data_IF_589578608340
#
_entry.id   IF_589578608340
#
_cell.length_a   1.000
_cell.length_b   1.000
_cell.length_c   1.000
_cell.angle_alpha   90.00
_cell.angle_beta   90.00
_cell.angle_gamma   90.00
#
_symmetry.space_group_name_H-M   'P 1'
#
loop_
_entity.id
_entity.type
_entity.pdbx_description
1 polymer ?
#
# COMPACT_ATOMS: atom_id res chain seq x y z
N UNK A 1 -4.05 -20.59 -17.61
CA UNK A 1 -2.41 -20.23 -17.57
C UNK A 1 -2.05 -18.94 -16.98
N UNK A 2 -0.83 -18.82 -16.27
CA UNK A 2 -0.84 -17.41 -15.36
C UNK A 2 0.28 -16.39 -16.48
N UNK A 3 -0.61 -15.28 -16.84
CA UNK A 3 -0.06 -14.49 -17.57
C UNK A 3 0.32 -13.05 -16.73
N UNK A 4 1.06 -13.78 -16.00
CA UNK A 4 1.75 -13.38 -15.02
C UNK A 4 2.30 -11.80 -15.11
N UNK A 5 2.10 -10.65 -15.40
CA UNK A 5 2.88 -9.03 -16.04
C UNK A 5 3.57 -8.71 -14.41
N UNK A 6 4.74 -8.05 -14.66
CA UNK A 6 5.44 -7.77 -12.91
C UNK A 6 4.66 -7.62 -12.16
N UNK A 7 4.41 -7.83 -11.06
CA UNK A 7 3.76 -7.81 -10.11
C UNK A 7 4.65 -6.72 -8.95
N UNK A 8 3.91 -6.15 -8.21
CA UNK A 8 4.15 -4.77 -7.11
C UNK A 8 3.52 -5.61 -5.81
N UNK A 9 4.46 -4.78 -4.42
CA UNK A 9 3.79 -4.77 -3.01
C UNK A 9 4.02 -3.17 -2.87
N UNK A 10 3.64 -3.04 -2.04
CA UNK A 10 3.73 -1.87 -1.16
C UNK A 10 3.74 -1.91 0.71
N UNK A 11 4.96 -1.22 0.90
CA UNK A 11 5.55 -1.39 2.67
C UNK A 11 5.21 0.21 2.56
N UNK A 12 4.07 0.38 3.52
CA UNK A 12 3.83 1.83 4.71
C UNK A 12 4.83 1.45 6.00
N UNK A 13 5.28 2.46 6.19
CA UNK A 13 6.65 2.88 7.21
C UNK A 13 5.72 3.45 8.42
N UNK A 14 6.68 2.89 9.27
CA UNK A 14 5.77 4.04 10.67
C UNK A 14 6.26 5.31 11.13
N UNK A 15 5.15 6.48 12.15
CA UNK A 15 5.43 7.58 11.83
C UNK A 15 4.81 8.71 12.60
N UNK A 16 4.10 7.62 14.17
CA UNK A 16 3.06 8.07 14.73
C UNK A 16 1.92 8.30 14.07
N UNK A 17 1.64 9.50 14.42
CA UNK A 17 0.57 10.49 13.86
C UNK A 17 0.47 10.87 12.71
N UNK A 18 1.64 10.90 12.00
CA UNK A 18 2.00 11.30 10.18
C UNK A 18 1.46 10.06 9.23
N UNK A 19 1.90 9.04 10.25
CA UNK A 19 0.89 7.88 9.05
C UNK A 19 -0.32 7.34 8.65
N UNK A 20 -1.09 9.04 9.63
CA UNK A 20 -2.61 9.22 8.74
C UNK A 20 -2.44 9.63 7.39
N UNK A 21 -1.21 9.95 6.65
CA UNK A 21 -0.84 10.30 5.37
C UNK A 21 -1.05 8.89 4.51
N UNK A 22 -0.86 7.74 4.75
CA UNK A 22 -1.24 6.63 4.26
C UNK A 22 -2.58 6.66 3.81
N UNK A 23 -3.58 6.77 4.39
CA UNK A 23 -4.89 7.18 3.93
C UNK A 23 -5.00 7.41 2.33
N UNK A 24 -4.63 8.37 2.69
CA UNK A 24 -4.84 9.51 0.78
C UNK A 24 -3.62 8.94 -0.04
N UNK A 25 -2.94 8.12 0.18
CA UNK A 25 -1.99 7.20 -0.78
C UNK A 25 -2.65 5.75 -0.93
N UNK A 26 -3.06 5.01 0.26
CA UNK A 26 -4.08 4.11 -0.38
C UNK A 26 -5.30 4.46 -1.15
N UNK A 27 -6.20 5.65 -0.98
CA UNK A 27 -7.20 6.08 -2.08
C UNK A 27 -6.96 6.38 -2.97
N UNK A 28 -5.59 7.09 -3.50
CA UNK A 28 -5.14 7.33 -4.90
C UNK A 28 -4.80 6.02 -5.48
N UNK A 29 -4.57 4.91 -4.60
CA UNK A 29 -4.23 3.70 -5.28
C UNK A 29 -5.10 2.65 -5.67
N UNK A 30 -6.44 3.17 -5.31
CA UNK A 30 -7.58 2.44 -5.34
C UNK A 30 -8.35 3.17 -6.47
N UNK A 31 -8.49 4.59 -6.70
CA UNK A 31 -8.70 5.54 -7.97
C UNK A 31 -8.07 5.47 -8.88
N UNK A 32 -7.21 4.92 -8.73
CA UNK A 32 -6.16 4.61 -10.12
C UNK A 32 -6.54 2.66 -10.51
N UNK A 33 -7.00 2.24 -9.64
CA UNK A 33 -7.24 0.65 -9.86
C UNK A 33 -6.16 -0.22 -9.52
N UNK A 34 -5.18 0.75 -9.03
CA UNK A 34 -3.53 -0.25 -8.86
C UNK A 34 -3.73 -0.62 -7.14
N UNK A 35 -3.86 -2.18 -7.70
CA UNK A 35 -3.53 -3.18 -6.84
C UNK A 35 -2.52 -4.13 -6.61
N UNK A 36 -1.94 -3.86 -5.15
CA UNK A 36 -0.41 -4.31 -5.07
C UNK A 36 -0.78 -6.32 -4.76
N UNK A 37 -0.14 -6.91 -5.14
CA UNK A 37 0.11 -8.62 -4.83
C UNK A 37 0.55 -8.30 -3.13
N UNK A 38 0.84 -7.80 -2.76
CA UNK A 38 0.95 -7.82 -1.46
C UNK A 38 1.20 -6.46 0.05
N UNK A 39 0.86 -6.31 0.34
CA UNK A 39 1.42 -5.08 1.65
C UNK A 39 2.06 -5.15 2.98
N UNK A 40 2.76 -4.67 3.21
CA UNK A 40 3.50 -4.75 4.27
C UNK A 40 3.72 -3.66 5.36
N UNK A 41 3.41 -3.11 6.64
CA UNK A 41 3.46 -2.53 7.26
C UNK A 41 4.30 -2.26 8.25
N UNK A 42 4.40 -1.02 9.52
CA UNK A 42 5.43 -1.41 10.57
C UNK A 42 4.48 -0.18 11.68
N UNK A 43 4.49 0.08 12.64
CA UNK A 43 3.66 0.99 13.71
C UNK A 43 2.26 1.23 13.08
N UNK A 44 2.35 2.28 12.73
CA UNK A 44 0.82 3.04 12.14
C UNK A 44 0.82 2.45 10.87
N UNK A 45 1.74 2.14 9.74
CA UNK A 45 1.70 1.93 8.65
C UNK A 45 1.82 -0.15 8.54
N UNK A 46 1.11 -0.21 9.91
CA UNK A 46 0.72 -1.74 10.11
C UNK A 46 -0.67 -2.08 10.41
N UNK A 47 -1.05 -0.52 10.75
CA UNK A 47 -2.88 -0.61 11.03
C UNK A 47 -3.45 0.07 10.00
#
# INVERSE_FOLDING_TARGET
>A
MASGGPTFGVAFGGGGARGLAHIHAIEALDELGIRPAAIAGSSIGAI
#
